data_IF_987703940526
#
_entry.id   IF_987703940526
#
_cell.length_a   1.000
_cell.length_b   1.000
_cell.length_c   1.000
_cell.angle_alpha   90.00
_cell.angle_beta   90.00
_cell.angle_gamma   90.00
#
_symmetry.space_group_name_H-M   'P 1'
#
loop_
_entity.id
_entity.type
_entity.pdbx_description
1 polymer ?
#
# COMPACT_ATOMS: atom_id res chain seq x y z
N UNK A 1 -14.83 -8.37 -3.78
CA UNK A 1 -14.19 -8.12 -2.82
C UNK A 1 -12.19 -7.54 -3.22
N UNK A 2 -12.48 -6.21 -2.73
CA UNK A 2 -10.84 -5.11 -3.12
C UNK A 2 -10.33 -5.64 -2.61
N UNK A 3 -9.21 -5.44 -3.54
CA UNK A 3 -7.49 -5.92 -3.05
C UNK A 3 -6.91 -5.18 -3.44
N UNK A 4 -5.75 -4.22 -2.35
CA UNK A 4 -5.16 -2.97 -2.55
C UNK A 4 -3.70 -3.57 -2.55
N UNK A 5 -3.26 -3.32 -3.52
CA UNK A 5 -1.93 -4.03 -3.65
C UNK A 5 -0.38 -3.21 -3.30
N UNK A 6 0.60 -2.90 -3.27
CA UNK A 6 1.14 -1.35 -2.71
C UNK A 6 2.50 -2.04 -2.99
N UNK A 7 3.55 -0.78 -3.66
CA UNK A 7 5.12 -1.21 -4.03
C UNK A 7 5.42 0.05 -3.93
N UNK A 8 6.78 0.36 -2.61
CA UNK A 8 7.81 1.37 -2.99
C UNK A 8 8.89 1.50 -3.45
N UNK A 9 9.36 1.93 -3.96
CA UNK A 9 10.81 2.10 -4.20
C UNK A 9 11.71 3.44 -3.87
N UNK A 10 12.99 4.01 -4.08
CA UNK A 10 13.60 4.91 -3.49
C UNK A 10 13.26 5.84 -4.47
N UNK A 11 12.42 5.85 -6.09
CA UNK A 11 12.33 6.93 -6.45
C UNK A 11 10.84 7.54 -6.80
N UNK A 12 10.20 6.02 -6.34
CA UNK A 12 8.24 6.11 -6.75
C UNK A 12 7.99 4.89 -5.79
N UNK A 13 6.50 5.43 -5.89
CA UNK A 13 5.52 4.51 -5.24
C UNK A 13 4.34 4.19 -6.04
N UNK A 14 3.66 2.89 -6.07
CA UNK A 14 2.71 2.61 -6.76
C UNK A 14 1.99 1.91 -5.96
N UNK A 15 0.89 1.69 -6.72
CA UNK A 15 -0.66 0.73 -5.95
C UNK A 15 -1.19 0.21 -7.62
N UNK A 16 -1.67 -0.71 -6.94
CA UNK A 16 -2.58 -2.10 -7.84
C UNK A 16 -3.59 -2.04 -7.23
N UNK A 17 -4.85 -1.37 -7.69
CA UNK A 17 -6.15 -1.74 -7.17
C UNK A 17 -7.17 -3.33 -8.13
N UNK A 18 -7.74 -3.87 -7.52
CA UNK A 18 -8.39 -4.68 -8.33
C UNK A 18 -9.38 -5.43 -7.53
N UNK A 19 -10.05 -6.68 -7.74
CA UNK A 19 -11.49 -7.10 -6.88
C UNK A 19 -11.12 -8.69 -7.58
N UNK A 20 -11.59 -9.65 -6.29
CA UNK A 20 -11.49 -11.13 -6.65
C UNK A 20 -13.13 -11.38 -5.72
N UNK A 21 -13.66 -12.23 -6.61
CA UNK A 21 -15.23 -12.07 -5.90
C UNK A 21 -15.38 -13.11 -4.23
N UNK A 22 -14.32 -13.92 -4.17
CA UNK A 22 -13.62 -14.42 -2.75
C UNK A 22 -13.14 -13.83 -2.18
N UNK A 23 -12.52 -12.80 -2.65
CA UNK A 23 -10.67 -11.86 -2.03
C UNK A 23 -9.48 -12.97 -2.55
N UNK A 24 -9.93 -13.81 -2.90
CA UNK A 24 -8.45 -14.85 -2.81
C UNK A 24 -7.47 -14.17 -3.94
N UNK A 25 -5.96 -13.95 -4.25
CA UNK A 25 -5.58 -13.76 -5.37
C UNK A 25 -5.48 -14.79 -6.79
N UNK A 26 -6.32 -15.79 -6.48
CA UNK A 26 -6.14 -16.59 -7.91
C UNK A 26 -7.00 -15.96 -9.08
N UNK A 27 -8.08 -15.15 -8.54
CA UNK A 27 -9.18 -15.25 -9.35
C UNK A 27 -9.21 -13.28 -9.66
N UNK A 28 -7.68 -12.57 -9.55
CA UNK A 28 -7.51 -11.13 -9.02
C UNK A 28 -8.05 -10.24 -10.58
N UNK A 29 -9.20 -9.14 -10.77
CA UNK A 29 -9.07 -8.95 -11.65
C UNK A 29 -8.78 -7.59 -11.88
N UNK A 30 -7.77 -6.60 -11.97
CA UNK A 30 -7.50 -5.18 -12.06
C UNK A 30 -8.21 -4.34 -12.54
N UNK A 31 -8.55 -3.68 -11.71
CA UNK A 31 -9.30 -2.20 -11.68
C UNK A 31 -8.43 -1.04 -12.51
N UNK A 32 -7.34 -0.97 -11.88
CA UNK A 32 -6.64 0.42 -12.18
C UNK A 32 -5.34 0.21 -11.55
N UNK A 33 -4.58 1.02 -12.45
CA UNK A 33 -2.65 0.81 -11.98
C UNK A 33 -2.81 2.71 -11.27
N UNK A 34 -2.13 2.52 -10.24
CA UNK A 34 -1.58 4.20 -10.34
C UNK A 34 -0.24 4.03 -9.59
N UNK A 35 1.16 5.31 -10.40
CA UNK A 35 1.97 5.67 -9.30
C UNK A 35 2.52 7.11 -9.68
N UNK A 36 3.27 7.37 -8.77
CA UNK A 36 3.77 8.52 -8.49
C UNK A 36 5.41 8.42 -8.14
N UNK A 37 6.01 9.08 -9.18
CA UNK A 37 7.58 9.57 -8.71
C UNK A 37 7.50 10.55 -6.82
N UNK A 38 8.61 10.29 -6.03
CA UNK A 38 8.91 10.60 -4.78
C UNK A 38 9.50 11.83 -4.85
N UNK A 39 9.38 13.14 -4.65
CA UNK A 39 9.74 14.10 -4.42
C UNK A 39 10.19 15.04 -2.83
N UNK A 40 10.92 15.87 -3.18
CA UNK A 40 11.44 16.82 -2.31
C UNK A 40 12.23 15.66 -0.64
N UNK A 41 11.49 15.92 0.22
CA UNK A 41 12.04 15.31 1.40
C UNK A 41 11.57 13.50 1.84
N UNK A 42 10.64 13.18 0.56
CA UNK A 42 10.37 11.62 0.12
C UNK A 42 11.46 11.28 0.16
N UNK A 43 12.43 11.65 -1.06
CA UNK A 43 13.03 11.03 -1.39
C UNK A 43 14.46 10.55 -0.40
N UNK A 44 14.39 11.29 1.13
CA UNK A 44 15.58 10.78 2.34
C UNK A 44 14.62 9.85 2.92
N UNK A 45 13.69 9.42 2.49
CA UNK A 45 12.60 8.35 3.57
C UNK A 45 13.66 7.37 3.40
N UNK A 46 13.51 6.75 4.68
CA UNK A 46 13.90 5.23 4.85
C UNK A 46 12.82 4.32 4.09
N UNK A 47 13.18 2.77 3.82
CA UNK A 47 12.13 2.04 3.05
C UNK A 47 10.73 2.15 3.97
N UNK A 48 11.08 1.68 5.38
CA UNK A 48 9.97 1.82 6.12
C UNK A 48 8.85 2.67 6.25
N UNK A 49 9.50 4.27 5.75
CA UNK A 49 8.66 4.99 5.38
C UNK A 49 7.85 5.23 4.12
N UNK A 50 8.71 5.00 3.16
CA UNK A 50 8.02 4.97 1.89
C UNK A 50 7.42 3.99 1.51
N UNK A 51 7.15 2.44 2.37
CA UNK A 51 6.68 1.39 1.92
C UNK A 51 5.22 1.85 2.58
N UNK A 52 5.21 3.03 4.40
CA UNK A 52 3.97 3.29 4.82
C UNK A 52 3.43 4.49 3.98
N UNK A 53 4.05 5.40 3.54
CA UNK A 53 3.70 6.69 2.45
C UNK A 53 2.56 5.67 1.32
N UNK A 54 3.54 4.45 1.21
CA UNK A 54 2.53 4.06 -0.37
C UNK A 54 1.25 3.46 -0.19
N UNK A 55 0.90 3.08 1.56
CA UNK A 55 -0.10 2.43 1.95
C UNK A 55 -1.16 3.62 2.25
N UNK A 56 -1.13 4.84 2.56
CA UNK A 56 -1.49 6.36 3.12
C UNK A 56 -2.10 6.93 2.04
N UNK A 57 -1.24 7.05 0.39
CA UNK A 57 -1.14 7.52 -0.24
C UNK A 57 -2.12 6.84 -1.66
N UNK A 58 -1.98 5.32 -1.19
CA UNK A 58 -2.89 4.25 -2.34
C UNK A 58 -4.70 4.22 -1.93
N UNK A 59 -4.21 4.25 -0.27
CA UNK A 59 -5.63 4.48 0.59
C UNK A 59 -6.82 5.98 0.09
N UNK A 60 -5.88 6.21 0.03
CA UNK A 60 -6.60 7.96 0.22
C UNK A 60 -6.90 8.47 -1.57
N UNK A 61 -5.97 7.94 -2.73
CA UNK A 61 -6.33 7.33 -4.12
C UNK A 61 -7.53 6.63 -3.98
N UNK A 62 -7.62 5.88 -3.89
CA UNK A 62 -8.25 4.90 -3.96
C UNK A 62 -9.90 4.70 -3.28
N UNK A 63 -9.73 5.83 -2.13
CA UNK A 63 -10.92 6.24 -0.93
C UNK A 63 -12.30 5.53 -1.52
N UNK A 64 -13.05 6.29 -2.98
CA UNK A 64 -13.95 6.04 -3.56
C UNK A 64 -14.39 4.57 -3.87
N UNK A 65 -13.30 3.36 -3.99
CA UNK A 65 -13.60 2.39 -4.26
C UNK A 65 -13.66 1.11 -2.49
N UNK A 66 -12.90 2.34 -1.96
CA UNK A 66 -12.37 1.45 -0.25
C UNK A 66 -13.38 1.77 0.89
N UNK A 67 -13.80 3.60 0.75
CA UNK A 67 -14.86 3.90 1.57
C UNK A 67 -16.18 2.91 2.12
N UNK A 68 -16.30 2.97 3.26
CA UNK A 68 -17.28 1.94 3.42
C UNK A 68 -17.04 0.18 3.57
N UNK A 69 -16.63 -0.51 3.12
CA UNK A 69 -16.15 -1.78 2.18
C UNK A 69 -15.24 -2.29 3.29
N UNK A 70 -15.09 -3.42 3.17
CA UNK A 70 -14.07 -4.13 3.88
C UNK A 70 -13.06 -4.92 2.82
N UNK A 71 -11.47 -4.16 2.23
CA UNK A 71 -11.19 -4.86 1.86
C UNK A 71 -9.33 -5.65 1.84
N UNK A 72 -9.00 -6.14 1.32
CA UNK A 72 -7.39 -6.31 0.99
C UNK A 72 -6.49 -5.58 1.37
N UNK A 73 -5.35 -5.37 1.73
CA UNK A 73 -4.11 -4.09 1.60
C UNK A 73 -3.11 -5.21 1.66
N UNK A 74 -2.45 -5.57 0.80
CA UNK A 74 -1.21 -5.93 0.39
C UNK A 74 0.25 -5.23 -0.23
N UNK A 75 1.12 -5.73 0.84
CA UNK A 75 2.57 -4.77 0.85
C UNK A 75 3.42 -5.90 1.02
N UNK A 76 4.67 -5.77 0.55
CA UNK A 76 6.15 -6.42 0.72
C UNK A 76 6.70 -6.22 1.78
N UNK A 77 6.57 -5.62 2.55
CA UNK A 77 6.89 -5.16 4.03
C UNK A 77 6.15 -5.84 5.23
N UNK A 78 6.93 -7.43 5.65
CA UNK A 78 6.49 -7.60 6.96
C UNK A 78 6.98 -6.87 8.08
N UNK A 79 7.51 -6.21 7.76
CA UNK A 79 7.87 -4.75 9.65
C UNK A 79 6.92 -3.80 9.54
N UNK A 80 6.10 -3.35 7.72
CA UNK A 80 5.32 -2.49 8.17
C UNK A 80 3.75 -2.70 9.14
N UNK A 81 3.41 -4.66 8.75
CA UNK A 81 2.62 -4.98 9.21
C UNK A 81 2.92 -5.14 10.72
N UNK A 82 3.76 -4.96 11.64
CA UNK A 82 4.12 -4.95 12.60
C UNK A 82 4.36 -3.63 12.92
N UNK A 83 4.81 -2.64 12.03
CA UNK A 83 4.50 -0.96 12.88
C UNK A 83 3.35 -1.00 12.74
N UNK A 84 2.22 -0.92 11.98
CA UNK A 84 0.55 -1.09 12.08
C UNK A 84 -0.05 -1.67 13.23
N UNK A 85 0.37 -2.50 13.55
CA UNK A 85 0.06 -3.47 14.56
C UNK A 85 0.23 -2.79 15.97
N UNK A 86 1.80 -2.02 16.11
CA UNK A 86 2.14 -1.84 17.62
C UNK A 86 2.98 -0.41 17.48
N UNK A 87 1.85 0.23 18.72
CA UNK A 87 1.55 1.39 18.91
C UNK A 87 2.98 2.28 18.99
N UNK A 88 4.31 1.83 19.51
CA UNK A 88 5.58 2.51 19.82
C UNK A 88 6.72 2.68 19.15
N UNK A 89 6.96 3.81 18.56
CA UNK A 89 8.48 4.18 18.21
C UNK A 89 8.58 5.43 17.30
N UNK A 90 7.23 5.91 16.38
CA UNK A 90 7.57 6.96 15.66
C UNK A 90 6.36 7.96 14.98
N UNK A 91 6.32 9.24 15.56
CA UNK A 91 5.15 9.73 15.46
C UNK A 91 4.76 10.26 13.80
N UNK A 92 5.67 9.70 12.56
CA UNK A 92 5.33 10.13 11.57
C UNK A 92 4.23 8.78 11.21
N UNK A 93 4.61 7.85 11.56
CA UNK A 93 3.95 6.41 11.56
C UNK A 93 2.57 6.04 12.53
N UNK A 94 3.01 6.72 13.40
CA UNK A 94 1.49 6.43 13.97
C UNK A 94 0.47 7.91 13.20
N UNK A 95 0.59 8.86 13.20
CA UNK A 95 -0.03 9.59 12.21
C UNK A 95 -0.69 9.47 11.00
N UNK A 96 0.03 8.03 10.00
CA UNK A 96 -0.49 7.68 8.73
C UNK A 96 -1.11 6.38 9.60
N UNK A 97 -0.92 5.77 10.52
CA UNK A 97 -1.27 4.37 10.77
C UNK A 97 -2.69 5.13 11.33
N UNK A 98 -2.83 6.03 11.87
CA UNK A 98 -4.21 6.74 12.39
C UNK A 98 -5.06 7.44 11.49
N UNK A 99 -4.81 7.35 10.15
CA UNK A 99 -5.04 7.60 8.80
C UNK A 99 -5.85 6.79 8.21
N UNK A 100 -5.41 5.60 8.51
CA UNK A 100 -5.60 3.93 7.82
C UNK A 100 -7.18 3.25 9.28
N UNK A 101 -7.02 4.06 10.31
CA UNK A 101 -8.06 3.44 11.61
C UNK A 101 -9.64 3.84 11.05
N UNK A 102 -10.10 4.66 9.87
CA UNK A 102 -10.81 5.04 9.30
C UNK A 102 -11.50 4.02 8.24
N UNK A 103 -10.91 3.16 7.93
CA UNK A 103 -11.17 1.89 6.82
C UNK A 103 -10.90 0.42 7.31
N UNK A 104 -11.53 -0.12 6.92
CA UNK A 104 -11.91 -1.78 7.45
C UNK A 104 -10.98 -2.64 6.64
N UNK A 105 -9.79 -3.16 6.98
CA UNK A 105 -9.08 -3.40 6.06
C UNK A 105 -8.19 -5.04 6.81
N UNK A 106 -8.05 -5.79 5.90
CA UNK A 106 -6.98 -7.02 6.39
C UNK A 106 -5.85 -7.06 5.19
N UNK A 107 -4.65 -6.49 6.30
CA UNK A 107 -3.70 -6.30 5.95
C UNK A 107 -2.55 -7.89 5.39
N UNK A 108 -1.95 -8.22 4.79
CA UNK A 108 -1.41 -9.75 3.94
C UNK A 108 0.15 -9.46 3.22
N UNK A 109 0.82 -9.57 3.76
CA UNK A 109 2.33 -9.27 3.45
C UNK A 109 2.23 -10.53 2.37
N UNK A 110 2.71 -9.92 1.13
CA UNK A 110 2.78 -10.44 -0.37
C UNK A 110 4.30 -10.35 -0.76
N UNK A 111 5.05 -11.78 -0.80
CA UNK A 111 6.25 -11.53 -1.25
C UNK A 111 6.68 -11.23 -2.43
N UNK A 112 7.60 -9.66 -2.23
CA UNK A 112 8.27 -8.90 -3.79
C UNK A 112 8.33 -9.32 -4.84
N UNK A 113 8.76 -10.75 -4.88
CA UNK A 113 9.11 -11.32 -6.32
C UNK A 113 7.43 -11.34 -7.14
N UNK A 114 6.59 -11.68 -6.26
CA UNK A 114 5.22 -11.98 -6.86
C UNK A 114 4.66 -10.54 -6.68
N UNK A 115 4.91 -9.26 -6.30
CA UNK A 115 3.90 -8.34 -6.23
C UNK A 115 4.10 -7.56 -7.84
N UNK A 116 3.12 -7.55 -7.83
CA UNK A 116 2.93 -6.84 -9.62
C UNK A 116 2.77 -5.30 -9.33
N UNK A 117 2.69 -4.40 -8.63
CA UNK A 117 2.86 -3.30 -7.99
C UNK A 117 4.58 -2.81 -8.53
N UNK A 118 5.47 -3.70 -8.35
CA UNK A 118 7.20 -3.07 -8.31
C UNK A 118 7.29 -2.94 -10.02
N UNK A 119 6.48 -3.20 -10.86
CA UNK A 119 6.63 -2.80 -12.24
C UNK A 119 5.90 -1.47 -12.10
N UNK A 120 5.45 -0.62 -11.51
CA UNK A 120 5.13 0.59 -11.54
C UNK A 120 5.99 1.54 -10.83
N UNK A 121 6.85 0.89 -9.75
CA UNK A 121 7.60 1.79 -8.70
C UNK A 121 9.67 1.67 -9.61
N UNK A 122 9.66 0.78 -10.80
CA UNK A 122 11.18 0.61 -11.25
C UNK A 122 10.81 1.22 -12.20
N UNK A 123 9.59 1.73 -13.40
CA UNK A 123 9.87 2.03 -14.46
C UNK A 123 9.71 3.54 -14.43
N UNK A 124 10.45 4.00 -13.91
CA UNK A 124 10.52 5.53 -13.69
C UNK A 124 10.66 6.48 -14.68
N UNK A 125 10.40 7.18 -15.69
CA UNK A 125 10.93 7.46 -16.89
C UNK A 125 11.08 8.87 -16.80
#
# INVERSE_FOLDING_TARGET
>A
MQILTTDASAEAIGAILSQSPDGSPNDETVIAYESRTLHGPELNYAAVHLEALALVWAVDKFQHYLAGRTFTLRTDSAALTFVLSNRKRNSKLQRWAASLTGYRYILQHHPGKENPADALTRLVA
#
